data_IF_058778696679
#
_entry.id   IF_058778696679
#
_cell.length_a   1.000
_cell.length_b   1.000
_cell.length_c   1.000
_cell.angle_alpha   90.00
_cell.angle_beta   90.00
_cell.angle_gamma   90.00
#
_symmetry.space_group_name_H-M   'P 1'
#
loop_
_entity.id
_entity.type
_entity.pdbx_description
1 polymer ?
#
# COMPACT_ATOMS: atom_id res chain seq x y z
N UNK A 1 -2.81 55.42 0.01
CA UNK A 1 -2.38 54.02 1.44
C UNK A 1 -2.81 52.53 0.80
N UNK A 2 -1.55 52.06 0.48
CA UNK A 2 -1.47 50.74 1.24
C UNK A 2 -1.34 49.97 1.49
N UNK A 3 -2.64 49.02 2.22
CA UNK A 3 -2.61 48.08 3.11
C UNK A 3 -1.57 46.83 2.98
N UNK A 4 -0.41 46.86 3.33
CA UNK A 4 0.26 45.61 3.46
C UNK A 4 -0.10 44.62 4.28
N UNK A 5 -1.17 43.53 4.11
CA UNK A 5 -1.41 42.33 5.06
C UNK A 5 -0.71 41.58 5.25
N UNK A 6 0.68 41.61 5.92
CA UNK A 6 1.33 40.12 6.02
C UNK A 6 0.59 39.00 6.41
N UNK A 7 0.48 37.93 6.00
CA UNK A 7 0.03 36.97 6.26
C UNK A 7 1.11 36.29 7.20
N UNK A 8 0.92 36.52 8.57
CA UNK A 8 1.95 35.92 10.16
C UNK A 8 1.58 34.09 9.88
N UNK A 9 2.75 33.25 10.02
CA UNK A 9 2.52 32.36 9.71
C UNK A 9 2.36 31.68 10.88
N UNK A 10 0.98 31.62 11.38
CA UNK A 10 0.38 30.68 12.79
C UNK A 10 1.48 29.11 13.01
N UNK A 11 2.22 29.74 13.72
CA UNK A 11 2.93 27.99 14.47
C UNK A 11 1.99 27.82 15.80
N UNK A 12 1.07 26.72 15.59
CA UNK A 12 0.72 26.50 17.10
C UNK A 12 1.99 26.35 18.12
N UNK A 13 1.88 26.50 19.26
CA UNK A 13 2.45 26.37 20.44
C UNK A 13 2.22 25.13 21.15
N UNK A 14 2.84 24.25 19.99
CA UNK A 14 2.41 22.31 20.31
C UNK A 14 2.78 22.30 21.87
N UNK A 15 1.81 22.12 22.82
CA UNK A 15 2.61 21.47 23.88
C UNK A 15 3.03 20.28 23.91
N UNK A 16 4.36 19.97 23.88
CA UNK A 16 5.49 19.05 23.70
C UNK A 16 5.24 18.19 24.15
N UNK A 17 4.30 17.23 24.05
CA UNK A 17 4.16 16.11 24.48
C UNK A 17 4.73 14.82 23.93
N UNK A 18 5.95 14.49 24.36
CA UNK A 18 6.50 13.36 23.41
C UNK A 18 5.96 11.52 24.17
N UNK A 19 4.74 11.44 23.80
CA UNK A 19 4.16 10.82 24.51
C UNK A 19 4.62 9.20 24.39
N UNK A 20 5.69 9.01 23.60
CA UNK A 20 6.67 7.80 23.12
C UNK A 20 5.71 6.40 22.98
N UNK A 21 3.96 6.57 22.62
CA UNK A 21 3.32 5.47 22.48
C UNK A 21 3.20 4.62 22.06
N UNK A 22 2.85 3.16 22.15
CA UNK A 22 3.05 2.08 21.16
C UNK A 22 2.21 2.19 20.55
N UNK A 23 2.30 1.43 19.32
CA UNK A 23 1.77 1.18 18.22
C UNK A 23 1.70 -0.14 18.17
N UNK A 24 0.87 -0.74 18.32
CA UNK A 24 0.62 -2.38 17.46
C UNK A 24 -0.17 -2.30 16.00
N UNK A 25 0.45 -2.89 14.72
CA UNK A 25 -0.63 -3.20 13.51
C UNK A 25 -0.27 -4.19 13.79
N UNK A 26 -1.58 -5.41 13.35
CA UNK A 26 -1.56 -6.63 12.93
C UNK A 26 -3.23 -7.22 13.03
N UNK A 27 -2.91 -8.66 12.90
CA UNK A 27 -4.18 -9.51 12.81
C UNK A 27 -3.76 -10.84 13.33
N UNK A 28 -4.72 -11.19 14.55
CA UNK A 28 -4.60 -12.64 14.78
C UNK A 28 -5.44 -13.84 13.31
N UNK A 29 -4.55 -14.21 12.68
CA UNK A 29 -4.64 -15.33 11.45
C UNK A 29 -4.83 -16.52 11.90
N UNK A 30 -6.98 -17.11 12.02
CA UNK A 30 -6.68 -17.84 12.94
C UNK A 30 -6.91 -18.78 11.30
N UNK A 31 -7.01 -18.71 10.31
CA UNK A 31 -6.88 -19.06 8.90
C UNK A 31 -5.85 -20.20 8.51
N UNK A 32 -4.84 -20.65 8.88
CA UNK A 32 -4.16 -21.69 8.15
C UNK A 32 -2.86 -20.50 7.69
N UNK A 33 -2.93 -19.31 7.32
CA UNK A 33 -1.92 -17.99 6.95
C UNK A 33 -1.66 -17.68 8.51
N UNK A 34 -0.38 -16.86 7.71
CA UNK A 34 0.80 -16.41 8.82
C UNK A 34 0.05 -15.31 9.38
N UNK A 35 0.02 -15.22 11.24
CA UNK A 35 -0.16 -13.61 11.60
C UNK A 35 1.59 -13.27 11.65
N UNK A 36 1.10 -11.74 11.97
CA UNK A 36 1.97 -10.46 11.45
C UNK A 36 1.02 -9.58 12.34
N UNK A 37 2.97 -9.33 13.65
CA UNK A 37 2.28 -7.76 13.71
C UNK A 37 3.13 -6.96 13.91
N UNK A 38 3.41 -5.63 13.74
CA UNK A 38 4.04 -4.68 13.68
C UNK A 38 4.31 -4.12 15.11
N UNK A 39 5.14 -4.06 15.94
CA UNK A 39 5.36 -3.26 17.22
C UNK A 39 5.81 -2.09 16.72
N UNK A 40 6.15 -0.95 16.91
CA UNK A 40 6.88 0.41 17.40
C UNK A 40 6.22 1.58 18.09
N UNK A 41 6.97 2.53 18.36
CA UNK A 41 6.59 3.81 18.90
C UNK A 41 6.47 4.89 18.21
N UNK A 42 5.03 5.81 18.41
CA UNK A 42 5.51 7.05 17.91
C UNK A 42 7.03 8.03 18.77
N UNK A 43 7.31 9.05 17.42
CA UNK A 43 8.29 9.82 17.77
C UNK A 43 7.74 11.15 17.74
N UNK A 44 8.73 12.30 17.90
CA UNK A 44 8.53 14.03 17.65
C UNK A 44 8.13 14.20 15.76
N UNK A 45 6.98 14.63 15.56
CA UNK A 45 7.34 15.35 14.25
C UNK A 45 8.20 16.03 13.91
N UNK A 46 9.20 16.34 15.01
CA UNK A 46 10.62 17.38 14.59
C UNK A 46 11.79 16.63 14.61
N UNK A 47 11.44 14.92 14.94
CA UNK A 47 12.77 14.26 15.21
C UNK A 47 13.01 13.82 13.62
N UNK A 48 14.54 13.51 13.28
CA UNK A 48 15.14 12.65 12.00
C UNK A 48 14.46 11.11 12.05
N UNK A 49 13.95 10.74 13.11
CA UNK A 49 13.53 9.21 12.66
C UNK A 49 12.63 9.08 11.85
N UNK A 50 12.78 7.94 11.01
CA UNK A 50 11.56 7.77 9.98
C UNK A 50 10.70 6.49 10.90
N UNK A 51 10.92 5.69 11.64
CA UNK A 51 10.61 3.81 12.09
C UNK A 51 11.26 4.09 13.35
N UNK A 52 10.59 3.99 14.55
CA UNK A 52 11.08 3.35 16.12
C UNK A 52 10.24 2.56 16.04
N UNK A 53 10.96 1.19 15.62
CA UNK A 53 10.71 -0.14 16.45
C UNK A 53 10.73 -0.63 17.18
N UNK A 54 9.83 -1.37 18.50
CA UNK A 54 9.80 -1.94 19.37
C UNK A 54 10.82 -3.46 18.91
N UNK A 55 11.96 -3.75 20.03
CA UNK A 55 12.80 -4.80 19.55
C UNK A 55 13.01 -5.51 20.75
N UNK A 56 12.62 -7.15 20.39
CA UNK A 56 13.55 -7.61 21.51
C UNK A 56 12.10 -8.14 22.53
N UNK A 57 10.62 -7.57 22.12
CA UNK A 57 9.77 -8.17 22.93
C UNK A 57 9.35 -9.22 22.78
N UNK A 58 8.47 -10.02 23.91
CA UNK A 58 8.00 -11.04 23.72
C UNK A 58 6.57 -11.36 23.41
N UNK A 59 6.20 -11.69 22.49
CA UNK A 59 4.79 -11.14 22.12
C UNK A 59 4.19 -12.90 21.76
N UNK A 60 3.19 -12.58 21.99
CA UNK A 60 2.23 -13.94 22.25
C UNK A 60 0.67 -13.81 21.71
N UNK A 61 0.19 -15.01 21.03
CA UNK A 61 -0.90 -15.10 21.05
C UNK A 61 -1.69 -16.05 21.71
N UNK A 62 -2.62 -15.81 22.47
CA UNK A 62 -3.49 -16.61 23.55
C UNK A 62 -4.78 -16.73 23.43
N UNK A 63 -5.61 -17.81 23.52
CA UNK A 63 -6.48 -18.78 23.84
C UNK A 63 -7.51 -18.39 24.82
N UNK A 64 -8.70 -18.16 24.91
CA UNK A 64 -9.45 -18.78 25.62
C UNK A 64 -9.67 -19.81 26.27
N UNK A 65 -9.31 -20.46 25.53
CA UNK A 65 -9.08 -22.24 25.39
C UNK A 65 -7.77 -22.67 26.06
N UNK A 66 -7.41 -21.96 26.17
CA UNK A 66 -5.52 -22.20 26.91
C UNK A 66 -4.56 -22.77 26.03
N UNK A 67 -4.70 -21.76 24.46
CA UNK A 67 -3.52 -21.91 23.50
C UNK A 67 -2.84 -20.39 24.03
N UNK A 68 -1.32 -20.75 23.90
CA UNK A 68 -0.27 -19.80 23.71
C UNK A 68 0.37 -19.79 22.96
N UNK A 69 0.88 -19.09 21.87
CA UNK A 69 1.65 -19.28 20.90
C UNK A 69 2.96 -17.90 20.48
N UNK A 70 4.07 -18.53 20.78
CA UNK A 70 5.35 -17.03 20.64
C UNK A 70 5.32 -16.54 19.13
N UNK A 71 4.99 -15.77 18.93
CA UNK A 71 5.38 -14.83 17.79
C UNK A 71 7.21 -14.45 17.50
N UNK A 72 7.70 -14.89 16.88
CA UNK A 72 8.86 -14.87 16.98
C UNK A 72 9.61 -13.53 16.38
N UNK A 73 10.20 -12.31 16.65
CA UNK A 73 10.85 -11.46 15.52
C UNK A 73 11.33 -11.56 14.63
N UNK A 74 11.49 -10.69 13.47
CA UNK A 74 11.77 -11.02 12.24
C UNK A 74 13.26 -10.91 12.08
N UNK A 75 14.40 -11.69 11.79
CA UNK A 75 15.64 -10.56 11.76
C UNK A 75 15.72 -9.80 10.60
N UNK A 76 15.12 -9.99 9.46
CA UNK A 76 15.03 -9.04 8.35
C UNK A 76 14.03 -7.85 8.76
N UNK A 77 13.55 -7.70 9.53
CA UNK A 77 12.08 -6.99 9.72
C UNK A 77 12.06 -6.56 11.26
N UNK A 78 13.18 -5.52 11.57
CA UNK A 78 13.16 -5.32 13.24
C UNK A 78 11.53 -4.21 13.99
N UNK A 79 11.26 -5.61 14.98
CA UNK A 79 9.98 -4.78 15.50
C UNK A 79 8.70 -5.57 14.81
N UNK A 80 9.09 -6.38 14.09
CA UNK A 80 7.76 -7.52 13.44
C UNK A 80 7.73 -9.26 13.72
N UNK A 81 6.65 -9.05 14.51
CA UNK A 81 6.79 -10.64 15.12
C UNK A 81 6.05 -11.20 14.15
N UNK A 82 6.13 -12.55 13.74
CA UNK A 82 5.01 -13.42 13.37
C UNK A 82 5.39 -14.65 13.32
N UNK A 83 4.40 -16.09 13.17
CA UNK A 83 4.44 -16.97 13.34
C UNK A 83 3.50 -17.47 11.91
N UNK A 84 3.65 -18.65 11.08
CA UNK A 84 3.80 -18.81 9.75
C UNK A 84 2.02 -19.27 9.89
N UNK A 85 1.61 -20.11 10.79
CA UNK A 85 0.35 -20.49 11.05
C UNK A 85 -0.29 -20.36 12.59
N UNK A 86 -1.50 -19.95 12.83
CA UNK A 86 -2.14 -20.53 14.34
C UNK A 86 -3.02 -21.84 13.94
N UNK A 87 -3.15 -22.70 15.59
CA UNK A 87 -4.63 -23.69 15.03
C UNK A 87 -5.64 -23.06 14.92
N UNK A 88 -6.59 -23.49 13.80
CA UNK A 88 -7.48 -22.85 12.99
C UNK A 88 -9.18 -23.26 14.26
N UNK A 89 -9.00 -22.82 15.04
CA UNK A 89 -10.33 -22.72 16.43
C UNK A 89 -11.36 -21.31 16.13
N UNK A 90 -12.21 -21.44 15.39
CA UNK A 90 -12.99 -20.27 15.18
C UNK A 90 -13.93 -20.23 16.48
N UNK A 91 -14.14 -21.33 16.91
CA UNK A 91 -14.87 -21.19 18.25
C UNK A 91 -14.58 -20.41 19.34
N UNK A 92 -13.22 -20.08 19.46
CA UNK A 92 -12.34 -19.71 21.17
C UNK A 92 -11.97 -18.18 20.44
N UNK A 93 -12.08 -17.38 21.58
CA UNK A 93 -11.65 -15.82 21.78
C UNK A 93 -9.93 -15.46 21.83
N UNK A 94 -9.54 -14.40 20.87
CA UNK A 94 -8.04 -14.94 20.78
C UNK A 94 -7.81 -13.46 21.11
N UNK A 95 -6.65 -13.17 21.72
CA UNK A 95 -6.20 -11.81 22.54
C UNK A 95 -4.30 -12.13 21.87
N UNK A 96 -3.94 -10.68 22.11
CA UNK A 96 -2.61 -10.50 21.86
C UNK A 96 -2.06 -9.98 23.42
N UNK A 97 -0.52 -10.44 23.71
CA UNK A 97 0.01 -9.81 24.53
C UNK A 97 1.35 -9.78 24.12
N UNK A 98 1.67 -8.49 24.46
CA UNK A 98 3.53 -7.87 24.52
C UNK A 98 3.81 -7.91 25.80
N UNK A 99 5.07 -8.37 25.83
CA UNK A 99 5.62 -7.49 26.78
C UNK A 99 7.02 -7.15 26.57
N UNK A 100 6.94 -5.78 26.68
CA UNK A 100 8.27 -4.90 26.06
C UNK A 100 9.48 -5.42 26.88
N UNK A 101 10.90 -4.84 26.19
CA UNK A 101 12.45 -5.19 26.63
C UNK A 101 12.25 -4.20 27.88
N UNK A 102 11.54 -3.45 28.34
CA UNK A 102 11.34 -2.51 29.34
C UNK A 102 10.47 -3.29 30.91
N UNK A 103 9.94 -4.36 30.81
CA UNK A 103 9.23 -5.20 31.63
C UNK A 103 7.70 -4.44 31.45
N UNK A 104 7.18 -3.73 30.59
CA UNK A 104 5.98 -3.64 30.60
C UNK A 104 4.88 -4.54 30.03
N UNK A 105 4.05 -4.27 29.97
CA UNK A 105 2.71 -5.49 29.56
C UNK A 105 1.65 -5.52 29.12
N UNK A 106 1.33 -5.38 27.82
CA UNK A 106 0.57 -4.65 27.33
C UNK A 106 -0.55 -5.76 26.83
N UNK A 107 -2.07 -6.47 27.14
CA UNK A 107 -3.00 -7.16 26.41
C UNK A 107 -3.72 -6.61 25.66
N UNK A 108 -4.46 -7.16 24.41
CA UNK A 108 -5.78 -6.67 24.14
C UNK A 108 -6.56 -8.05 24.83
N UNK A 109 -7.95 -6.80 24.76
CA UNK A 109 -9.36 -7.60 25.03
C UNK A 109 -9.16 -8.99 24.07
N UNK A 110 -10.03 -10.03 24.33
CA UNK A 110 -10.43 -11.21 23.78
C UNK A 110 -11.07 -10.70 22.91
N UNK A 111 -10.96 -11.30 21.29
CA UNK A 111 -11.78 -11.38 20.68
C UNK A 111 -12.23 -12.32 19.37
N UNK A 112 -13.49 -12.03 19.02
CA UNK A 112 -14.16 -13.67 18.53
C UNK A 112 -13.45 -14.06 17.19
N UNK A 113 -12.91 -15.16 16.81
CA UNK A 113 -12.40 -15.44 15.18
C UNK A 113 -13.81 -15.08 14.41
N UNK A 114 -13.47 -14.48 13.74
CA UNK A 114 -14.49 -14.02 12.54
C UNK A 114 -14.39 -14.68 11.16
N UNK A 115 -14.95 -15.49 10.64
CA UNK A 115 -14.89 -16.33 9.63
C UNK A 115 -15.04 -15.56 7.98
N UNK A 116 -14.21 -14.98 7.15
CA UNK A 116 -14.17 -14.47 5.99
C UNK A 116 -14.96 -15.17 5.20
N UNK A 117 -16.32 -15.55 4.40
CA UNK A 117 -16.52 -15.94 3.39
C UNK A 117 -15.84 -15.17 1.82
N UNK A 118 -15.50 -15.92 0.63
CA UNK A 118 -15.26 -16.00 -0.03
C UNK A 118 -15.36 -14.63 -1.10
N UNK A 119 -14.58 -13.82 -1.50
CA UNK A 119 -14.46 -12.45 -2.69
C UNK A 119 -14.12 -12.61 -3.16
N UNK A 120 -15.51 -12.20 -4.48
CA UNK A 120 -15.30 -12.05 -5.70
C UNK A 120 -14.80 -10.49 -6.38
N UNK A 121 -14.41 -10.56 -7.20
CA UNK A 121 -14.31 -9.22 -7.70
C UNK A 121 -14.53 -9.02 -9.55
N UNK A 122 -15.43 -8.06 -9.76
CA UNK A 122 -16.41 -7.53 -10.93
C UNK A 122 -15.60 -6.35 -11.27
N UNK A 123 -15.63 -5.61 -12.70
CA UNK A 123 -15.20 -4.77 -12.86
C UNK A 123 -16.37 -4.74 -14.07
N UNK A 124 -16.59 -2.96 -14.32
CA UNK A 124 -17.61 -2.62 -15.66
C UNK A 124 -16.73 -1.76 -16.62
N UNK A 125 -17.49 -0.86 -17.06
CA UNK A 125 -16.60 0.35 -17.80
C UNK A 125 -17.84 1.32 -18.17
N UNK A 126 -17.89 2.58 -16.93
CA UNK A 126 -18.62 3.57 -17.03
C UNK A 126 -18.31 4.86 -17.13
N UNK A 127 -18.96 5.88 -17.77
CA UNK A 127 -18.38 7.02 -17.87
C UNK A 127 -16.91 7.57 -18.27
N UNK A 128 -16.43 6.65 -19.49
CA UNK A 128 -14.39 6.64 -19.48
C UNK A 128 -13.25 6.31 -18.29
N UNK A 129 -14.11 5.19 -17.34
CA UNK A 129 -13.15 4.88 -16.63
C UNK A 129 -13.60 2.71 -16.32
N UNK A 130 -12.62 2.42 -16.02
CA UNK A 130 -12.92 0.92 -15.48
C UNK A 130 -12.96 0.88 -14.00
N UNK A 131 -14.26 0.42 -13.47
CA UNK A 131 -14.28 0.61 -12.35
C UNK A 131 -14.53 -1.13 -11.60
N UNK A 132 -13.41 -0.77 -10.56
CA UNK A 132 -13.09 -2.97 -9.81
C UNK A 132 -13.85 -2.47 -9.00
N UNK A 133 -14.45 -3.73 -8.32
CA UNK A 133 -15.39 -4.07 -7.34
C UNK A 133 -15.04 -5.25 -6.46
N UNK A 134 -15.34 -5.12 -5.26
CA UNK A 134 -15.64 -6.32 -4.62
C UNK A 134 -16.87 -7.27 -4.20
N UNK A 135 -17.09 -8.18 -3.94
CA UNK A 135 -18.64 -8.27 -4.03
C UNK A 135 -18.44 -9.42 -2.67
N UNK A 136 -19.08 -9.81 -1.69
CA UNK A 136 -19.14 -10.93 -1.01
C UNK A 136 -20.68 -10.86 -0.56
N UNK A 137 -20.89 -12.28 0.26
CA UNK A 137 -22.06 -12.63 0.12
C UNK A 137 -21.54 -13.58 1.61
N UNK A 138 -22.65 -13.48 2.91
CA UNK A 138 -22.53 -14.41 3.62
C UNK A 138 -24.26 -14.99 3.99
N UNK A 139 -24.75 -15.96 3.84
CA UNK A 139 -25.89 -16.45 3.64
C UNK A 139 -26.16 -16.49 5.47
N UNK A 140 -25.39 -17.00 6.22
CA UNK A 140 -25.26 -16.95 7.68
C UNK A 140 -25.35 -15.79 8.42
N UNK A 141 -25.22 -14.98 7.61
CA UNK A 141 -25.80 -13.47 8.54
C UNK A 141 -24.19 -12.65 9.81
N UNK A 142 -23.71 -13.59 8.98
CA UNK A 142 -22.13 -13.48 10.57
C UNK A 142 -20.92 -12.45 10.01
N UNK A 143 -21.17 -12.32 8.97
CA UNK A 143 -20.11 -10.79 8.16
C UNK A 143 -20.77 -9.80 8.17
N UNK A 144 -21.39 -9.44 8.76
CA UNK A 144 -21.98 -7.99 8.95
C UNK A 144 -20.82 -6.55 9.02
N UNK A 145 -19.79 -6.69 9.04
CA UNK A 145 -18.55 -5.56 8.69
C UNK A 145 -17.63 -6.59 8.15
N UNK A 146 -17.28 -5.91 6.72
CA UNK A 146 -16.39 -5.89 6.05
C UNK A 146 -15.31 -5.15 5.97
N UNK A 147 -13.84 -5.48 5.85
CA UNK A 147 -12.72 -4.73 5.56
C UNK A 147 -11.74 -5.70 4.52
N UNK A 148 -11.40 -4.36 3.59
CA UNK A 148 -11.07 -5.24 2.30
C UNK A 148 -9.52 -4.16 2.51
N UNK A 149 -8.31 -4.90 2.63
CA UNK A 149 -6.89 -4.26 1.89
C UNK A 149 -7.06 -4.76 0.28
N UNK A 150 -6.56 -3.70 -0.46
CA UNK A 150 -6.03 -4.43 -1.39
C UNK A 150 -4.60 -4.10 -2.07
N UNK A 151 -4.10 -4.96 -3.29
CA UNK A 151 -2.92 -3.79 -3.65
C UNK A 151 -3.03 -4.32 -5.33
N UNK A 152 -2.46 -3.00 -6.05
CA UNK A 152 -2.66 -3.13 -7.82
C UNK A 152 -1.20 -3.67 -8.23
N UNK A 153 -0.98 -3.98 -9.33
CA UNK A 153 0.26 -4.17 -10.21
C UNK A 153 -0.02 -4.28 -11.12
N UNK A 154 0.66 -3.09 -12.42
CA UNK A 154 0.45 -3.03 -13.45
C UNK A 154 1.93 -2.64 -14.19
N UNK A 155 1.29 -3.68 -15.95
CA UNK A 155 3.07 -3.19 -16.47
C UNK A 155 2.29 -1.78 -17.11
N UNK A 156 3.57 -1.15 -17.49
CA UNK A 156 4.20 0.82 -18.42
C UNK A 156 5.08 -0.02 -19.20
N UNK A 157 5.22 1.63 -19.82
CA UNK A 157 6.68 1.66 -20.85
C UNK A 157 6.93 3.05 -20.61
N UNK A 158 8.21 3.09 -20.75
CA UNK A 158 9.03 4.62 -20.91
C UNK A 158 8.36 5.31 -21.69
N UNK A 159 8.09 6.87 -22.21
CA UNK A 159 7.46 7.26 -23.17
C UNK A 159 8.26 6.94 -24.77
N UNK A 160 9.51 6.88 -24.48
CA UNK A 160 10.45 6.75 -25.50
C UNK A 160 11.19 5.34 -24.90
N UNK A 161 11.60 4.06 -26.48
CA UNK A 161 12.41 3.21 -26.24
C UNK A 161 13.98 3.71 -26.62
N UNK A 162 14.50 2.96 -25.36
CA UNK A 162 15.92 3.76 -25.83
C UNK A 162 16.72 1.89 -26.38
N UNK A 163 17.09 2.52 -27.16
CA UNK A 163 17.79 1.18 -28.02
C UNK A 163 19.37 1.23 -27.85
N UNK A 164 19.71 2.10 -27.36
CA UNK A 164 21.20 2.37 -26.91
C UNK A 164 21.91 2.79 -25.88
N UNK A 165 22.80 2.47 -25.10
CA UNK A 165 23.17 3.01 -23.65
C UNK A 165 25.10 3.02 -24.30
N UNK A 166 25.13 4.04 -22.81
CA UNK A 166 26.91 4.49 -22.92
C UNK A 166 27.68 3.59 -21.78
N UNK A 167 28.86 2.94 -22.45
CA UNK A 167 29.83 2.32 -21.61
C UNK A 167 31.30 2.34 -22.51
N UNK A 168 31.83 2.84 -21.09
CA UNK A 168 32.84 3.53 -21.23
C UNK A 168 33.06 4.70 -22.11
N UNK A 169 32.42 5.75 -22.25
CA UNK A 169 31.99 6.60 -22.90
C UNK A 169 31.94 6.60 -24.40
N UNK A 170 31.25 5.29 -24.63
CA UNK A 170 30.91 4.78 -25.98
C UNK A 170 29.21 4.61 -26.49
N UNK A 171 28.67 4.74 -27.25
CA UNK A 171 27.42 4.52 -27.32
C UNK A 171 27.16 3.67 -28.28
N UNK A 172 26.30 2.04 -27.50
CA UNK A 172 26.49 1.11 -27.96
C UNK A 172 24.95 0.17 -27.63
N UNK A 173 24.87 -0.71 -28.83
CA UNK A 173 22.85 -0.97 -28.78
C UNK A 173 22.81 -1.70 -27.61
N UNK A 174 22.04 -1.49 -27.26
CA UNK A 174 21.58 -2.25 -25.77
C UNK A 174 21.21 -3.79 -26.17
N UNK A 175 21.50 -4.54 -25.11
CA UNK A 175 21.20 -6.21 -25.25
C UNK A 175 20.20 -6.72 -24.53
N UNK A 176 19.11 -7.54 -25.07
CA UNK A 176 17.74 -7.35 -24.69
C UNK A 176 18.03 -9.25 -24.30
N UNK A 177 17.18 -9.51 -22.74
CA UNK A 177 16.30 -8.69 -22.13
C UNK A 177 17.02 -8.10 -21.25
N UNK A 178 18.26 -8.25 -20.90
CA UNK A 178 19.14 -7.85 -19.84
C UNK A 178 19.49 -6.32 -19.68
N UNK A 179 19.25 -5.72 -20.79
CA UNK A 179 19.19 -3.91 -20.83
C UNK A 179 17.63 -3.33 -21.36
N UNK A 180 16.83 -4.14 -20.95
CA UNK A 180 15.20 -3.77 -20.94
C UNK A 180 15.38 -2.70 -20.31
N UNK A 181 15.07 -1.50 -20.30
CA UNK A 181 14.64 -0.18 -19.36
C UNK A 181 13.04 0.73 -19.98
N UNK A 182 12.64 -0.38 -20.98
CA UNK A 182 11.74 0.22 -21.64
C UNK A 182 10.15 -0.05 -20.53
N UNK A 183 10.31 -1.56 -20.37
CA UNK A 183 9.14 -2.42 -19.95
C UNK A 183 9.77 -2.16 -18.55
N UNK A 184 8.43 -1.67 -17.30
CA UNK A 184 8.54 -1.99 -16.39
C UNK A 184 6.70 -2.36 -15.64
N UNK A 185 7.45 -3.03 -14.69
CA UNK A 185 6.23 -3.32 -13.61
C UNK A 185 6.08 -2.31 -11.94
N UNK A 186 5.09 -1.95 -11.87
CA UNK A 186 4.87 -0.73 -10.60
C UNK A 186 3.67 -1.46 -9.43
N UNK A 187 4.10 -1.69 -8.56
CA UNK A 187 3.48 -2.20 -7.58
C UNK A 187 2.75 -1.25 -6.65
N UNK A 188 1.62 -1.34 -6.37
CA UNK A 188 1.31 0.09 -4.84
C UNK A 188 0.48 -0.36 -4.00
N UNK A 189 0.79 -0.83 -2.79
CA UNK A 189 -0.23 -1.24 -1.75
C UNK A 189 -1.38 -0.23 -1.13
N UNK A 190 -2.81 0.25 -1.54
CA UNK A 190 -3.81 0.70 -0.80
C UNK A 190 -3.42 1.07 -0.03
N UNK A 191 -2.99 2.69 0.89
CA UNK A 191 -3.23 3.09 1.89
C UNK A 191 -5.09 3.54 2.32
N UNK A 192 -5.67 3.15 1.58
CA UNK A 192 -7.13 3.32 2.12
C UNK A 192 -8.24 2.60 2.96
N UNK A 193 -8.51 3.31 4.03
CA UNK A 193 -9.17 2.22 4.71
C UNK A 193 -10.76 1.46 4.11
N UNK A 194 -11.08 0.69 3.05
CA UNK A 194 -12.25 0.39 2.65
C UNK A 194 -13.06 -0.59 3.96
N UNK A 195 -14.20 0.04 4.06
CA UNK A 195 -15.15 -0.39 5.40
C UNK A 195 -16.64 -0.42 4.57
N UNK A 196 -17.15 -1.82 4.51
CA UNK A 196 -18.42 -1.68 4.40
C UNK A 196 -19.29 -2.37 4.94
N UNK A 197 -20.32 -2.38 5.84
CA UNK A 197 -21.46 -3.08 6.63
C UNK A 197 -22.73 -3.18 5.66
N UNK A 198 -22.89 -4.45 6.26
CA UNK A 198 -24.50 -5.00 5.90
C UNK A 198 -25.88 -5.18 6.73
N UNK A 199 -25.62 -4.23 7.63
CA UNK A 199 -26.59 -4.13 8.93
C UNK A 199 -27.52 -3.62 8.94
N UNK A 200 -27.73 -2.54 7.85
CA UNK A 200 -29.65 -2.27 7.15
C UNK A 200 -29.52 -2.66 5.70
N UNK A 201 -28.84 -3.93 5.48
CA UNK A 201 -29.62 -4.77 4.71
C UNK A 201 -30.37 -5.91 4.91
N UNK A 202 -31.47 -6.10 4.16
CA UNK A 202 -31.96 -7.70 4.50
C UNK A 202 -30.93 -8.65 4.71
N UNK A 203 -30.06 -9.05 3.37
CA UNK A 203 -28.97 -9.47 3.12
C UNK A 203 -27.50 -9.18 3.13
N UNK A 204 -27.04 -10.05 4.01
CA UNK A 204 -25.23 -10.04 4.60
C UNK A 204 -24.73 -10.11 3.48
N UNK A 205 -24.52 -9.08 2.62
CA UNK A 205 -24.30 -9.08 0.85
C UNK A 205 -23.54 -7.45 0.61
N UNK A 206 -22.66 -7.70 0.16
CA UNK A 206 -22.20 -6.63 -0.39
C UNK A 206 -21.59 -7.13 -1.99
N UNK A 207 -22.62 -6.45 -2.87
CA UNK A 207 -22.77 -6.10 -3.89
C UNK A 207 -21.86 -4.29 -4.44
N UNK A 208 -21.44 -4.72 -5.73
CA UNK A 208 -20.44 -3.36 -6.08
C UNK A 208 -19.29 -2.72 -5.61
N UNK A 209 -18.94 -2.77 -4.01
CA UNK A 209 -18.20 -2.20 -3.49
C UNK A 209 -16.79 -1.75 -4.56
N UNK A 210 -16.86 -0.28 -4.22
CA UNK A 210 -16.39 0.24 -5.28
C UNK A 210 -14.37 0.27 -4.36
N UNK A 211 -13.12 -0.23 -5.20
CA UNK A 211 -12.20 -0.78 -4.91
C UNK A 211 -10.90 0.23 -5.64
N UNK A 212 -11.47 0.09 -6.81
CA UNK A 212 -10.30 1.17 -7.34
C UNK A 212 -11.41 1.83 -9.00
N UNK A 213 -11.09 3.24 -8.99
CA UNK A 213 -11.48 3.82 -10.59
C UNK A 213 -10.69 4.47 -11.28
N UNK A 214 -10.37 3.81 -12.47
CA UNK A 214 -9.33 3.91 -13.07
C UNK A 214 -9.93 4.46 -14.64
N UNK A 215 -9.23 5.65 -14.71
CA UNK A 215 -9.51 6.37 -16.12
C UNK A 215 -9.47 5.62 -17.40
N UNK A 216 -9.88 5.70 -18.65
CA UNK A 216 -9.23 5.23 -19.79
C UNK A 216 -7.86 6.00 -20.33
N UNK A 217 -7.29 6.99 -19.56
CA UNK A 217 -6.09 7.36 -19.97
C UNK A 217 -5.06 7.17 -18.95
N UNK A 218 -5.29 6.36 -17.98
CA UNK A 218 -4.32 6.08 -16.96
C UNK A 218 -3.39 4.60 -17.65
N UNK A 219 -2.11 5.12 -17.32
CA UNK A 219 -1.07 3.47 -17.88
C UNK A 219 -1.70 2.69 -17.22
N UNK A 220 -2.08 2.39 -16.12
CA UNK A 220 -2.42 1.11 -15.44
C UNK A 220 -3.37 -0.17 -16.34
N UNK A 221 -3.69 0.11 -17.24
CA UNK A 221 -4.43 -0.19 -18.07
C UNK A 221 -3.96 -0.53 -19.59
N UNK A 222 -3.00 0.49 -19.72
CA UNK A 222 -2.46 0.00 -21.24
C UNK A 222 -1.88 -1.29 -21.39
N UNK A 223 -1.37 -2.10 -21.03
CA UNK A 223 -0.94 -3.48 -20.89
C UNK A 223 -1.53 -4.58 -20.36
N UNK A 224 -1.02 -4.78 -18.80
CA UNK A 224 -1.48 -5.75 -17.74
C UNK A 224 -1.58 -4.89 -16.53
N UNK A 225 -3.03 -4.81 -16.01
CA UNK A 225 -3.32 -4.97 -15.28
C UNK A 225 -3.71 -5.74 -13.99
N UNK A 226 -3.59 -5.97 -12.68
CA UNK A 226 -3.94 -6.58 -11.80
C UNK A 226 -4.79 -5.88 -10.33
N UNK A 227 -5.38 -6.95 -9.53
CA UNK A 227 -5.65 -6.40 -8.47
C UNK A 227 -5.58 -7.26 -7.82
N UNK A 228 -5.02 -7.69 -6.35
CA UNK A 228 -5.49 -8.43 -5.17
C UNK A 228 -5.76 -7.75 -3.76
N UNK A 229 -6.95 -8.46 -3.87
CA UNK A 229 -7.90 -8.71 -2.43
C UNK A 229 -7.70 -9.16 -1.57
N UNK A 230 -7.64 -8.21 -0.59
CA UNK A 230 -7.72 -9.50 1.12
C UNK A 230 -8.93 -8.86 1.50
N UNK A 231 -10.15 -9.74 1.86
CA UNK A 231 -10.65 -9.52 3.04
C UNK A 231 -10.85 -9.99 4.05
N UNK A 232 -11.38 -9.14 5.29
CA UNK A 232 -11.39 -9.48 6.67
C UNK A 232 -12.87 -9.09 7.00
N UNK A 233 -13.59 -9.99 7.39
CA UNK A 233 -14.74 -9.75 8.58
C UNK A 233 -14.08 -8.99 10.06
N UNK A 234 -14.79 -7.94 10.44
CA UNK A 234 -14.35 -7.44 11.74
C UNK A 234 -15.67 -7.76 13.08
N UNK A 235 -15.09 -7.23 14.32
CA UNK A 235 -16.26 -7.41 15.04
C UNK A 235 -16.96 -6.10 15.18
N UNK A 236 -17.80 -5.79 15.78
CA UNK A 236 -18.64 -4.66 15.81
C UNK A 236 -17.56 -3.19 16.21
N UNK A 237 -16.86 -3.50 17.19
CA UNK A 237 -15.66 -2.55 17.79
C UNK A 237 -14.87 -2.29 16.84
N UNK A 238 -14.40 -3.77 16.31
CA UNK A 238 -13.20 -3.20 15.13
C UNK A 238 -13.46 -2.37 14.38
N UNK A 239 -14.83 -2.47 13.46
CA UNK A 239 -15.07 -1.39 12.20
C UNK A 239 -15.41 -0.34 13.31
N UNK A 240 -16.07 0.06 14.35
CA UNK A 240 -16.04 1.55 14.91
C UNK A 240 -14.47 1.89 14.74
N UNK A 241 -13.62 1.40 15.67
CA UNK A 241 -12.18 1.93 15.67
C UNK A 241 -12.00 2.03 14.34
N UNK A 242 -11.81 1.28 12.94
CA UNK A 242 -11.28 1.35 11.57
C UNK A 242 -12.17 2.36 10.87
N UNK A 243 -13.32 2.74 11.23
CA UNK A 243 -14.18 4.58 11.10
C UNK A 243 -13.74 5.29 11.41
N UNK A 244 -13.55 5.09 12.92
CA UNK A 244 -12.76 5.97 13.53
C UNK A 244 -11.12 6.87 12.51
N UNK A 245 -10.60 5.78 12.85
CA UNK A 245 -9.36 6.42 11.85
C UNK A 245 -9.80 6.58 10.67
N UNK A 246 -10.42 6.20 9.93
CA UNK A 246 -10.54 6.56 8.71
C UNK A 246 -11.19 7.92 8.43
N UNK A 247 -12.04 8.17 9.65
CA UNK A 247 -12.34 9.77 9.96
C UNK A 247 -11.53 10.80 10.28
N UNK A 248 -10.45 10.31 10.67
CA UNK A 248 -9.16 10.91 11.43
C UNK A 248 -8.10 11.25 10.02
N UNK A 249 -7.88 9.96 9.50
CA UNK A 249 -6.77 10.04 8.24
C UNK A 249 -6.86 10.11 7.12
N UNK A 250 -8.13 10.23 6.68
CA UNK A 250 -8.85 10.67 5.03
C UNK A 250 -9.81 11.53 4.72
N UNK A 251 -10.30 12.48 6.29
CA UNK A 251 -10.55 13.52 6.15
C UNK A 251 -10.09 14.57 5.27
N UNK A 252 -9.87 14.98 4.64
CA UNK A 252 -9.31 16.26 3.75
C UNK A 252 -9.44 17.58 4.51
N UNK A 253 -9.00 17.89 5.75
CA UNK A 253 -9.48 19.08 6.82
C UNK A 253 -9.66 20.42 6.04
N UNK A 254 -10.71 20.80 6.07
CA UNK A 254 -11.34 21.73 6.06
C UNK A 254 -11.24 22.62 7.44
N UNK A 255 -11.35 23.98 7.60
CA UNK A 255 -11.71 24.83 8.96
C UNK A 255 -13.16 24.22 9.48
N UNK A 256 -14.07 23.95 9.09
CA UNK A 256 -15.40 23.51 9.27
C UNK A 256 -15.22 21.55 9.94
N UNK A 257 -14.05 21.13 9.79
CA UNK A 257 -13.85 19.83 10.19
C UNK A 257 -14.12 19.56 11.68
N UNK A 258 -14.89 18.23 11.89
CA UNK A 258 -14.86 18.07 13.09
C UNK A 258 -12.76 17.65 13.36
N UNK A 259 -13.27 17.93 14.92
CA UNK A 259 -11.38 17.79 15.61
C UNK A 259 -11.33 16.36 15.24
N UNK A 260 -9.88 16.01 15.40
CA UNK A 260 -10.14 14.30 15.29
C UNK A 260 -10.64 13.81 16.67
N UNK A 261 -11.36 12.55 16.62
CA UNK A 261 -11.63 12.33 17.46
C UNK A 261 -10.85 11.23 18.40
N UNK A 262 -10.65 10.99 19.78
CA UNK A 262 -9.55 10.03 20.15
C UNK A 262 -9.47 8.64 19.90
N UNK A 263 -8.96 8.15 19.57
CA UNK A 263 -8.32 6.70 18.86
C UNK A 263 -8.43 5.78 20.05
N UNK A 264 -9.19 5.19 20.82
CA UNK A 264 -8.98 4.00 21.56
C UNK A 264 -9.52 2.77 21.13
N UNK A 265 -8.03 2.11 21.09
CA UNK A 265 -7.84 0.66 20.81
C UNK A 265 -8.57 -0.10 21.46
N UNK A 266 -8.21 -1.64 21.74
CA UNK A 266 -8.87 -2.57 22.66
C UNK A 266 -7.36 -3.41 23.58
N UNK A 267 -6.27 -2.15 23.50
CA UNK A 267 -5.28 -2.74 23.98
C UNK A 267 -4.93 -1.82 25.47
N UNK A 268 -4.45 -2.17 26.37
CA UNK A 268 -4.11 -1.93 27.70
C UNK A 268 -2.69 -2.46 28.42
N UNK A 269 -2.43 -1.21 28.57
CA UNK A 269 -0.86 -1.38 29.74
C UNK A 269 -1.30 -2.30 30.95
N UNK A 270 -1.48 -3.35 31.52
CA UNK A 270 -1.67 -3.57 32.60
C UNK A 270 -0.65 -3.63 34.12
N UNK A 271 0.39 -2.98 33.20
CA UNK A 271 1.43 -2.35 34.43
C UNK A 271 1.29 -1.09 34.77
N UNK A 272 0.67 -0.07 33.80
CA UNK A 272 0.43 1.15 33.80
C UNK A 272 -0.94 1.30 32.89
N UNK A 273 -2.24 1.47 33.59
CA UNK A 273 -3.47 1.81 33.20
C UNK A 273 -3.70 3.14 32.31
N UNK A 274 -3.28 4.14 32.69
CA UNK A 274 -3.28 5.15 32.36
C UNK A 274 -2.29 5.44 31.06
N UNK A 275 -1.77 4.33 30.38
CA UNK A 275 -0.46 4.76 29.60
C UNK A 275 -1.53 4.32 28.32
N UNK A 276 -1.44 5.51 27.16
CA UNK A 276 -2.15 5.55 25.75
C UNK A 276 -1.42 4.18 25.23
N UNK A 277 -2.03 3.10 24.43
CA UNK A 277 -1.57 2.68 23.28
C UNK A 277 -2.51 2.56 22.10
N UNK A 278 -1.58 2.44 20.95
CA UNK A 278 -2.67 2.95 19.27
C UNK A 278 -2.74 1.66 18.87
N UNK A 279 -3.91 1.75 18.31
CA UNK A 279 -3.71 -0.24 17.82
C UNK A 279 -5.12 -0.55 17.97
N UNK A 280 -5.76 -1.83 17.22
CA UNK A 280 -6.65 -2.77 17.23
C UNK A 280 -6.48 -4.07 17.14
N UNK A 281 -6.56 -5.23 17.81
CA UNK A 281 -6.09 -6.28 17.29
C UNK A 281 -7.79 -6.98 17.58
N UNK A 282 -7.87 -7.24 16.15
CA UNK A 282 -8.62 -8.30 15.45
C UNK A 282 -8.38 -9.76 15.19
N UNK A 283 -8.97 -10.92 15.24
CA UNK A 283 -8.68 -12.15 15.06
C UNK A 283 -9.87 -13.09 13.48
N UNK A 284 -9.71 -13.61 13.13
CA UNK A 284 -10.62 -14.54 12.11
C UNK A 284 -9.46 -14.91 10.77
N UNK A 285 -10.40 -15.63 10.11
CA UNK A 285 -9.44 -15.60 8.65
C UNK A 285 -9.61 -14.31 7.59
N UNK A 286 -8.92 -14.59 6.57
CA UNK A 286 -8.66 -13.57 5.22
C UNK A 286 -8.93 -14.86 4.24
N UNK A 287 -9.98 -13.96 3.21
CA UNK A 287 -10.32 -14.85 2.44
C UNK A 287 -9.65 -13.51 1.07
N UNK A 288 -9.51 -14.34 -0.29
CA UNK A 288 -7.63 -13.66 -0.88
C UNK A 288 -8.35 -14.05 -2.76
N UNK A 289 -8.64 -12.88 -3.42
CA UNK A 289 -8.26 -12.97 -4.91
C UNK A 289 -8.03 -12.24 -5.37
N UNK A 290 -6.91 -12.71 -6.53
CA UNK A 290 -6.13 -12.04 -7.54
C UNK A 290 -7.28 -12.02 -8.89
N UNK A 291 -6.81 -10.81 -9.88
CA UNK A 291 -7.93 -10.70 -11.06
C UNK A 291 -6.94 -10.20 -12.10
N UNK A 292 -6.78 -10.21 -12.68
CA UNK A 292 -5.59 -9.76 -14.08
C UNK A 292 -6.27 -9.49 -15.18
N UNK A 293 -5.78 -8.42 -16.04
CA UNK A 293 -6.57 -7.56 -16.97
C UNK A 293 -5.99 -7.65 -17.57
N UNK A 294 -5.96 -7.78 -19.76
CA UNK A 294 -5.58 -7.63 -20.19
C UNK A 294 -5.99 -6.52 -20.86
N UNK A 295 -5.24 -5.60 -21.36
CA UNK A 295 -5.68 -4.44 -22.31
C UNK A 295 -6.64 -4.44 -23.33
N UNK A 296 -5.88 -5.79 -24.21
CA UNK A 296 -7.05 -6.55 -25.35
C UNK A 296 -8.14 -6.96 -24.97
N UNK A 297 -8.22 -7.12 -23.77
CA UNK A 297 -10.21 -7.57 -22.86
C UNK A 297 -11.10 -6.49 -22.85
N UNK A 298 -10.21 -5.19 -22.77
CA UNK A 298 -11.34 -4.30 -22.29
C UNK A 298 -11.87 -3.30 -23.01
N UNK A 299 -13.33 -3.26 -23.14
CA UNK A 299 -14.65 -2.76 -24.25
C UNK A 299 -13.80 -1.16 -24.38
N UNK A 300 -13.11 -0.96 -24.18
CA UNK A 300 -12.52 0.70 -24.44
C UNK A 300 -11.62 0.63 -25.72
N UNK A 301 -11.19 1.58 -26.27
CA UNK A 301 -10.51 1.77 -27.19
C UNK A 301 -9.28 2.23 -26.31
N UNK A 302 -7.95 1.70 -26.15
CA UNK A 302 -6.93 2.29 -24.97
C UNK A 302 -6.30 3.76 -26.17
N UNK A 303 -6.41 4.53 -25.47
CA UNK A 303 -5.34 5.95 -25.54
C UNK A 303 -4.47 5.86 -25.95
N UNK A 304 -3.70 6.44 -26.44
CA UNK A 304 -1.88 6.38 -26.67
C UNK A 304 -1.42 6.70 -25.98
N UNK A 305 -0.03 6.21 -25.39
CA UNK A 305 1.07 6.40 -24.40
C UNK A 305 0.86 8.21 -24.32
N UNK A 306 0.90 7.88 -22.62
CA UNK A 306 1.38 9.51 -22.18
C UNK A 306 2.38 9.58 -22.32
N UNK A 307 3.03 10.97 -22.92
CA UNK A 307 3.87 11.31 -23.28
C UNK A 307 4.99 11.71 -21.55
N UNK A 308 3.72 12.07 -20.55
CA UNK A 308 4.30 13.07 -19.41
C UNK A 308 5.76 13.98 -19.87
N UNK A 309 4.87 14.72 -21.19
CA UNK A 309 5.72 16.05 -21.19
C UNK A 309 6.94 15.80 -21.72
N UNK A 310 7.03 14.61 -22.14
CA UNK A 310 8.73 14.21 -22.40
C UNK A 310 8.80 14.35 -23.97
N UNK A 311 10.17 14.92 -24.68
CA UNK A 311 10.39 15.37 -25.62
C UNK A 311 12.03 13.97 -26.12
N UNK A 312 11.65 14.27 -27.59
CA UNK A 312 13.24 13.39 -27.86
C UNK A 312 13.80 14.33 -28.52
N UNK A 313 14.90 15.01 -28.51
CA UNK A 313 16.17 15.76 -29.46
C UNK A 313 16.64 15.17 -29.83
N UNK A 314 17.39 16.22 -31.06
CA UNK A 314 18.07 15.87 -32.06
C UNK A 314 19.46 16.24 -31.14
N UNK A 315 20.95 15.39 -30.90
CA UNK A 315 22.09 15.83 -30.44
C UNK A 315 23.03 15.68 -31.57
N UNK A 316 23.44 16.61 -32.11
CA UNK A 316 24.77 16.62 -32.98
C UNK A 316 25.99 17.18 -32.03
N UNK A 317 27.42 16.42 -32.78
CA UNK A 317 28.81 17.51 -32.31
C UNK A 317 28.97 16.77 -31.11
N UNK A 318 29.72 18.48 -30.60
CA UNK A 318 29.84 18.48 -29.00
C UNK A 318 28.97 18.18 -28.29
N UNK A 319 27.31 18.09 -28.47
CA UNK A 319 26.17 18.01 -27.31
C UNK A 319 26.20 16.37 -27.28
N UNK A 320 26.23 15.77 -28.44
CA UNK A 320 27.07 14.35 -27.82
C UNK A 320 27.45 14.10 -26.84
N UNK A 321 28.63 14.40 -27.24
CA UNK A 321 30.00 14.29 -26.30
C UNK A 321 29.93 14.88 -24.72
N UNK A 322 28.77 16.21 -24.40
CA UNK A 322 28.56 16.80 -23.35
C UNK A 322 27.60 16.70 -22.52
N UNK A 323 26.69 16.25 -23.32
CA UNK A 323 25.53 15.43 -22.62
C UNK A 323 25.47 14.06 -22.40
N UNK A 324 26.03 12.82 -23.50
CA UNK A 324 25.74 11.22 -23.56
C UNK A 324 27.04 10.69 -22.89
N UNK A 325 28.22 11.02 -24.22
CA UNK A 325 29.00 10.18 -23.75
C UNK A 325 30.52 10.49 -21.97
N UNK A 326 30.52 11.96 -22.36
CA UNK A 326 31.08 12.03 -21.29
C UNK A 326 30.44 13.34 -20.07
N UNK A 327 28.89 13.03 -19.88
CA UNK A 327 28.42 14.22 -18.92
C UNK A 327 29.65 14.44 -17.57
N UNK A 328 28.65 16.03 -17.09
CA UNK A 328 29.38 16.10 -15.72
C UNK A 328 28.08 15.66 -14.93
N UNK A 329 26.46 15.83 -15.75
CA UNK A 329 25.82 15.06 -14.83
C UNK A 329 24.80 14.25 -15.54
N UNK A 330 24.80 12.89 -15.70
CA UNK A 330 24.07 12.09 -16.87
C UNK A 330 22.63 12.66 -16.89
N UNK A 331 22.13 13.45 -17.46
CA UNK A 331 20.69 13.95 -17.63
C UNK A 331 20.00 13.24 -19.01
N UNK A 332 20.48 12.45 -19.23
CA UNK A 332 20.00 12.35 -21.37
C UNK A 332 20.27 11.02 -21.60
N UNK A 333 19.65 10.49 -22.13
CA UNK A 333 20.02 8.86 -22.85
C UNK A 333 19.86 8.97 -24.63
N UNK A 334 20.92 8.09 -25.16
CA UNK A 334 20.56 7.95 -26.27
C UNK A 334 19.26 6.73 -26.74
N UNK A 335 18.56 7.46 -27.25
CA UNK A 335 17.55 6.63 -28.14
C UNK A 335 17.48 5.59 -29.29
N UNK A 336 18.07 6.43 -30.25
CA UNK A 336 18.00 5.57 -31.44
C UNK A 336 19.00 6.84 -32.63
N UNK A 337 19.82 6.10 -33.79
CA UNK A 337 19.74 7.01 -34.68
C UNK A 337 18.98 6.72 -36.14
N UNK A 338 18.69 7.95 -37.02
CA UNK A 338 17.84 7.86 -37.68
C UNK A 338 19.10 7.50 -39.29
N UNK A 339 18.24 7.41 -40.48
CA UNK A 339 18.94 6.76 -41.74
C UNK A 339 20.06 8.30 -41.71
N UNK A 340 20.06 9.72 -41.18
CA UNK A 340 21.13 10.22 -41.68
C UNK A 340 22.14 10.31 -40.37
N UNK A 341 22.02 9.11 -39.51
CA UNK A 341 22.98 9.34 -38.54
C UNK A 341 22.91 10.39 -37.39
N UNK A 342 21.52 10.91 -37.60
CA UNK A 342 21.51 11.58 -36.12
C UNK A 342 21.15 11.08 -35.07
N UNK A 343 21.63 11.34 -33.49
CA UNK A 343 21.56 10.93 -32.16
C UNK A 343 20.71 11.39 -31.88
N UNK A 344 19.14 10.54 -31.75
CA UNK A 344 18.10 11.13 -30.64
C UNK A 344 18.32 11.00 -29.52
N UNK A 345 18.08 11.87 -28.84
CA UNK A 345 18.31 11.55 -27.22
C UNK A 345 17.19 12.03 -26.10
N UNK A 346 16.77 11.80 -25.00
CA UNK A 346 16.03 12.56 -24.01
C UNK A 346 16.27 11.97 -22.91
N UNK A 347 15.49 12.83 -22.22
CA UNK A 347 16.06 13.19 -20.98
C UNK A 347 15.41 11.67 -19.70
N UNK A 348 16.72 11.42 -19.26
CA UNK A 348 16.90 9.50 -18.22
C UNK A 348 14.87 10.05 -18.44
N UNK A 349 14.09 9.82 -17.38
CA UNK A 349 12.96 9.66 -17.01
C UNK A 349 11.82 9.09 -18.40
N UNK A 350 12.34 9.88 -18.97
CA UNK A 350 11.36 9.43 -20.55
C UNK A 350 11.63 8.23 -20.88
N UNK A 351 13.05 7.51 -21.03
CA UNK A 351 13.44 6.62 -21.68
C UNK A 351 13.96 5.52 -20.58
N UNK A 352 14.06 5.57 -19.10
CA UNK A 352 14.15 4.81 -18.45
C UNK A 352 12.77 4.63 -17.33
N UNK A 353 12.08 3.49 -17.41
CA UNK A 353 11.20 2.95 -16.74
C UNK A 353 11.32 3.39 -15.10
N UNK A 354 12.26 2.60 -15.06
CA UNK A 354 12.53 2.10 -13.23
C UNK A 354 13.00 4.07 -12.62
N UNK A 355 12.89 4.99 -12.93
CA UNK A 355 12.99 5.90 -12.55
C UNK A 355 11.52 6.75 -12.37
N UNK A 356 11.10 5.95 -12.76
CA UNK A 356 8.96 6.64 -12.40
C UNK A 356 8.69 5.61 -11.62
N UNK A 357 9.73 4.21 -10.49
CA UNK A 357 9.04 3.96 -9.48
C UNK A 357 8.87 2.67 -10.12
N UNK A 358 9.29 1.86 -10.71
CA UNK A 358 8.83 0.44 -11.18
C UNK A 358 10.14 -0.19 -11.33
N UNK A 359 10.00 -1.61 -11.71
CA UNK A 359 11.05 -2.30 -11.30
C UNK A 359 11.08 -3.06 -12.75
N UNK A 360 12.03 -4.47 -13.24
CA UNK A 360 11.94 -5.11 -14.51
C UNK A 360 11.46 -6.43 -14.02
N UNK A 361 11.26 -6.96 -13.03
CA UNK A 361 11.03 -8.24 -12.73
C UNK A 361 9.35 -8.09 -12.75
N UNK A 362 9.11 -8.51 -14.06
CA UNK A 362 7.67 -9.29 -14.17
C UNK A 362 7.12 -10.15 -13.00
N UNK A 363 6.05 -10.00 -12.88
CA UNK A 363 5.05 -10.57 -11.62
C UNK A 363 4.61 -12.28 -12.59
N UNK A 364 4.91 -12.84 -11.33
CA UNK A 364 4.76 -14.75 -12.05
C UNK A 364 2.93 -14.77 -12.49
N UNK A 365 2.54 -13.91 -12.11
CA UNK A 365 0.88 -14.11 -12.51
C UNK A 365 0.97 -12.94 -13.99
N UNK A 366 1.49 -12.54 -14.42
CA UNK A 366 1.12 -11.56 -15.95
C UNK A 366 1.70 -12.72 -17.18
N UNK A 367 1.20 -12.41 -18.23
CA UNK A 367 1.36 -13.11 -19.41
C UNK A 367 2.42 -12.29 -19.75
N UNK A 368 3.40 -13.53 -20.63
CA UNK A 368 4.20 -12.94 -21.44
C UNK A 368 4.11 -12.70 -22.97
#
# INVERSE_FOLDING_TARGET
MLLCACKEKYVPVLKDVNPNYLVIDGFINTGGDSTIFKISRTFKVDSKAIVSPERNAVVTVESDGGLTVLLPELPSKPGTYSVPSLVQDHTKKYRLRVRTNNGKIYLSDFVESKVAQPVSISYDVRHGNLNMYANSTDPGGNSRYYKFAYEETWEYVAPFNSQYKVVNRAIVPRVYPQDDIYHCYRYVKSGRIALASTLSLTEDKVADFTLEVIPETSEKIQRQYSIYVEQTVLTKAGFEFFETLRKNTEQVGSIFDSQPSQLFGNIHCTTAPDETVIGFVSAGTVTKKRTVLLAKELPFSIKGVNLYGCTADILQGQDIRDLITNPSSPEYLPLYYDEQFNLYATQQPCADCRLRGGTLTMPPYFIK
#
